data_IF_298782451343
#
_entry.id   IF_298782451343
#
_cell.length_a   1.000
_cell.length_b   1.000
_cell.length_c   1.000
_cell.angle_alpha   90.00
_cell.angle_beta   90.00
_cell.angle_gamma   90.00
#
_symmetry.space_group_name_H-M   'P 1'
#
loop_
_entity.id
_entity.type
_entity.pdbx_description
1 polymer ?
#
# COMPACT_ATOMS: atom_id res chain seq x y z
N UNK A 1 -31.05 -12.17 34.09
CA UNK A 1 -29.67 -11.30 35.15
C UNK A 1 -28.65 -11.80 33.95
N UNK A 2 -28.71 -10.65 32.82
CA UNK A 2 -28.24 -10.51 31.33
C UNK A 2 -27.06 -9.75 31.63
N UNK A 3 -25.57 -10.10 31.30
CA UNK A 3 -24.49 -9.63 31.43
C UNK A 3 -24.45 -9.25 29.85
N UNK A 4 -24.86 -7.67 29.81
CA UNK A 4 -24.70 -7.03 28.67
C UNK A 4 -23.02 -6.75 28.59
N UNK A 5 -22.54 -7.48 27.41
CA UNK A 5 -20.75 -7.28 26.72
C UNK A 5 -21.47 -5.56 26.08
N UNK A 6 -20.39 -4.81 26.57
CA UNK A 6 -20.67 -3.75 25.82
C UNK A 6 -19.24 -3.40 25.15
N UNK A 7 -19.60 -3.48 23.80
CA UNK A 7 -18.86 -3.41 22.65
C UNK A 7 -18.03 -2.01 22.76
N UNK A 8 -17.38 -1.47 22.62
CA UNK A 8 -16.85 -0.14 22.56
C UNK A 8 -16.59 -0.06 21.24
N UNK A 9 -17.47 0.22 20.03
CA UNK A 9 -17.34 0.96 18.73
C UNK A 9 -16.38 1.74 18.93
N UNK A 10 -14.84 1.63 18.94
CA UNK A 10 -14.41 2.39 18.65
C UNK A 10 -14.54 2.72 16.98
N UNK A 11 -15.34 4.13 16.76
CA UNK A 11 -14.91 4.66 15.60
C UNK A 11 -13.33 4.27 14.97
N UNK A 12 -12.77 3.46 15.08
CA UNK A 12 -11.27 3.68 14.65
C UNK A 12 -11.11 4.20 13.42
N UNK A 13 -10.84 5.18 12.64
CA UNK A 13 -10.13 5.59 11.84
C UNK A 13 -8.80 4.81 11.51
N UNK A 14 -9.62 4.05 10.01
CA UNK A 14 -8.37 2.98 9.56
C UNK A 14 -7.30 3.54 9.41
N UNK A 15 -5.89 2.96 9.62
CA UNK A 15 -4.41 3.18 9.83
C UNK A 15 -4.57 4.15 8.44
N UNK A 16 -4.05 5.47 8.34
CA UNK A 16 -3.52 5.80 7.42
C UNK A 16 -2.50 5.94 6.51
N UNK A 17 -1.30 5.29 6.99
CA UNK A 17 -0.25 4.24 6.42
C UNK A 17 -0.49 2.55 6.47
N UNK A 18 0.00 2.07 5.93
CA UNK A 18 -0.19 0.89 5.81
C UNK A 18 1.18 0.12 4.68
N UNK A 19 1.47 -1.09 4.90
CA UNK A 19 1.97 -2.11 3.60
C UNK A 19 1.10 -2.58 2.76
N UNK A 20 1.14 -2.63 1.58
CA UNK A 20 0.20 -3.08 0.38
C UNK A 20 1.09 -3.89 -0.61
N UNK A 21 1.11 -5.62 -0.39
CA UNK A 21 1.67 -5.94 -1.78
C UNK A 21 1.15 -5.77 -2.87
N UNK A 22 1.60 -4.76 -4.13
CA UNK A 22 1.37 -4.39 -5.37
C UNK A 22 2.08 -5.04 -6.31
N UNK A 23 1.81 -5.94 -7.40
CA UNK A 23 2.09 -6.72 -8.52
C UNK A 23 3.17 -5.65 -9.55
N UNK A 24 3.97 -5.61 -9.68
CA UNK A 24 5.01 -4.89 -10.87
C UNK A 24 4.11 -5.67 -12.29
N UNK A 25 3.65 -4.88 -13.11
CA UNK A 25 2.87 -4.96 -14.68
C UNK A 25 3.52 -4.33 -15.48
N UNK A 26 4.30 -3.52 -15.19
CA UNK A 26 5.39 -3.19 -16.50
C UNK A 26 6.94 -2.53 -15.54
N UNK A 27 7.66 -2.78 -16.52
CA UNK A 27 8.82 -2.29 -16.48
C UNK A 27 9.41 -0.91 -17.71
N UNK A 28 9.71 0.02 -17.67
CA UNK A 28 9.97 0.86 -19.07
C UNK A 28 12.02 1.48 -18.42
N UNK A 29 12.34 0.97 -19.27
CA UNK A 29 13.79 1.67 -19.01
C UNK A 29 13.38 2.81 -19.57
N UNK A 30 14.22 4.05 -18.89
CA UNK A 30 14.06 6.04 -19.35
C UNK A 30 15.66 6.08 -19.43
N UNK A 31 16.46 5.35 -18.71
CA UNK A 31 18.04 5.38 -18.90
C UNK A 31 18.65 4.25 -18.33
N UNK A 32 19.65 4.47 -18.75
CA UNK A 32 20.78 3.22 -18.41
C UNK A 32 20.93 2.80 -16.65
N UNK A 33 20.39 3.91 -16.08
CA UNK A 33 20.44 3.53 -14.63
C UNK A 33 18.95 4.07 -14.17
N UNK A 34 18.20 4.28 -14.81
CA UNK A 34 16.48 4.43 -14.38
C UNK A 34 15.52 4.01 -14.95
N UNK A 35 14.76 2.74 -13.97
CA UNK A 35 13.38 2.74 -15.03
C UNK A 35 12.50 3.05 -14.17
N UNK A 36 11.44 3.19 -14.98
CA UNK A 36 9.51 3.79 -14.83
C UNK A 36 9.38 2.23 -14.33
N UNK A 37 8.58 1.95 -13.05
CA UNK A 37 7.75 0.66 -12.52
C UNK A 37 7.05 1.13 -12.75
N UNK A 38 5.48 0.14 -13.10
CA UNK A 38 4.07 0.47 -12.97
C UNK A 38 3.53 -0.85 -11.79
N UNK A 39 2.88 -0.25 -10.82
CA UNK A 39 2.43 -1.18 -9.65
C UNK A 39 1.13 -1.14 -9.98
N UNK A 40 0.20 -2.26 -10.05
CA UNK A 40 -1.08 -2.51 -10.46
C UNK A 40 -1.75 -2.05 -8.72
N UNK A 41 -2.75 -1.66 -8.88
CA UNK A 41 -3.24 -1.01 -7.19
C UNK A 41 -4.61 -1.79 -7.53
N UNK A 42 -5.04 -3.04 -6.35
CA UNK A 42 -6.21 -3.64 -6.11
C UNK A 42 -7.23 -2.64 -6.19
N UNK A 43 -8.61 -2.98 -6.37
CA UNK A 43 -9.31 -2.42 -6.27
C UNK A 43 -10.10 -1.36 -5.21
N UNK A 44 -9.76 -2.34 -3.92
CA UNK A 44 -10.34 -1.78 -2.70
C UNK A 44 -8.97 -0.65 -1.92
N UNK A 45 -8.47 -0.91 -2.70
CA UNK A 45 -7.37 0.15 -2.85
C UNK A 45 -7.10 1.65 -3.60
N UNK A 46 -7.69 1.77 -4.65
CA UNK A 46 -7.77 2.72 -5.35
C UNK A 46 -7.52 4.21 -4.95
N UNK A 47 -8.74 4.53 -3.86
CA UNK A 47 -8.97 5.58 -2.82
C UNK A 47 -7.51 5.96 -2.29
N UNK A 48 -6.89 5.01 -1.69
CA UNK A 48 -5.85 5.44 -1.09
C UNK A 48 -4.59 5.50 -2.05
N UNK A 49 -4.55 5.06 -3.30
CA UNK A 49 -3.38 5.35 -3.95
C UNK A 49 -3.94 6.86 -5.15
N UNK A 50 -4.99 7.23 -5.19
CA UNK A 50 -5.36 8.06 -5.71
C UNK A 50 -4.04 9.31 -5.67
N UNK A 51 -3.58 9.67 -6.99
CA UNK A 51 -2.40 10.69 -7.29
C UNK A 51 -2.55 11.75 -6.59
N UNK A 52 -2.13 12.53 -5.73
CA UNK A 52 -1.45 14.12 -5.35
C UNK A 52 0.09 14.29 -5.51
N UNK A 53 0.16 15.80 -6.26
CA UNK A 53 0.95 16.30 -6.13
C UNK A 53 1.93 16.45 -4.92
N UNK A 54 3.24 15.85 -5.37
CA UNK A 54 4.05 15.70 -4.01
C UNK A 54 4.13 14.31 -3.46
N UNK A 55 2.78 13.43 -3.32
CA UNK A 55 2.91 12.02 -2.89
C UNK A 55 3.97 10.66 -3.50
N UNK A 56 4.33 10.23 -2.34
CA UNK A 56 4.98 9.22 -2.73
C UNK A 56 5.14 7.90 -1.82
N UNK A 57 5.48 7.08 -2.32
CA UNK A 57 5.36 5.94 -1.88
C UNK A 57 6.72 5.02 -0.93
N UNK A 58 6.79 4.85 0.18
CA UNK A 58 8.13 4.22 0.25
C UNK A 58 7.83 2.69 0.13
N UNK A 59 8.89 1.69 -0.66
CA UNK A 59 8.91 0.74 -1.36
C UNK A 59 9.67 -0.27 -0.51
N UNK A 60 9.78 -1.42 -0.33
CA UNK A 60 10.67 -2.71 0.59
C UNK A 60 10.40 -3.47 -0.48
N UNK A 61 11.78 -3.51 -1.20
CA UNK A 61 12.10 -4.85 -1.94
C UNK A 61 12.16 -6.13 -1.09
N UNK A 62 11.62 -7.27 -1.73
CA UNK A 62 12.04 -8.61 -0.52
C UNK A 62 12.88 -9.41 -1.89
N UNK A 63 14.27 -9.88 -1.37
CA UNK A 63 14.45 -11.18 -2.54
C UNK A 63 15.09 -11.70 -1.95
N UNK A 64 14.66 -13.09 -2.57
CA UNK A 64 15.19 -14.47 -1.83
C UNK A 64 14.55 -14.67 0.11
N UNK A 65 13.62 -13.79 0.38
CA UNK A 65 12.79 -13.65 1.54
C UNK A 65 13.74 -12.64 2.47
N UNK A 66 14.75 -12.05 2.00
CA UNK A 66 15.29 -11.12 2.50
C UNK A 66 14.82 -9.79 2.40
N UNK A 67 14.66 -9.06 3.38
CA UNK A 67 14.61 -7.47 2.57
C UNK A 67 15.82 -6.65 2.70
N UNK A 68 15.96 -6.21 1.34
CA UNK A 68 17.46 -5.54 1.18
C UNK A 68 16.95 -3.97 1.87
#
# INVERSE_FOLDING_TARGET
>A
MDTAVTTKTADAAAPRTGWYPLPVTFLHRLTEDTTAITLEVPDGARERFAHRPGAHVVVRHRAGGREL
#
